data_IF_385394681892
#
_entry.id   IF_385394681892
#
_cell.length_a   1.000
_cell.length_b   1.000
_cell.length_c   1.000
_cell.angle_alpha   90.00
_cell.angle_beta   90.00
_cell.angle_gamma   90.00
#
_symmetry.space_group_name_H-M   'P 1'
#
loop_
_entity.id
_entity.type
_entity.pdbx_description
1 polymer ?
#
# COMPACT_ATOMS: atom_id res chain seq x y z
N UNK A 1 22.55 -34.99 -3.82
CA UNK A 1 22.69 -34.23 -2.58
C UNK A 1 22.55 -32.84 -2.67
N UNK A 2 23.80 -32.20 -2.97
CA UNK A 2 24.34 -31.28 -3.47
C UNK A 2 23.23 -30.25 -4.02
N UNK A 3 22.64 -30.64 -5.04
CA UNK A 3 21.27 -29.59 -6.10
C UNK A 3 19.86 -29.17 -5.04
N UNK A 4 20.25 -29.96 -3.39
CA UNK A 4 18.54 -29.99 -3.05
C UNK A 4 19.28 -28.83 -1.91
N UNK A 5 20.72 -28.33 -1.79
CA UNK A 5 21.31 -26.95 -0.82
C UNK A 5 21.29 -25.77 -1.70
N UNK A 6 20.87 -26.10 -3.28
CA UNK A 6 20.88 -24.68 -3.69
C UNK A 6 19.68 -24.29 -4.00
N UNK A 7 18.31 -24.87 -4.02
CA UNK A 7 16.98 -24.25 -4.10
C UNK A 7 17.16 -23.21 -3.26
N UNK A 8 17.21 -22.25 -3.54
CA UNK A 8 16.82 -20.54 -2.72
C UNK A 8 15.61 -20.70 -2.28
N UNK A 9 15.64 -20.74 -0.73
CA UNK A 9 13.83 -21.00 -0.01
C UNK A 9 13.30 -18.87 -0.41
N UNK A 10 14.07 -18.33 -0.77
CA UNK A 10 13.54 -16.91 -1.03
C UNK A 10 12.66 -16.72 -2.24
N UNK A 11 11.50 -16.09 -2.06
CA UNK A 11 10.41 -15.79 -2.86
C UNK A 11 10.87 -15.54 -4.04
N UNK A 12 10.75 -15.95 -5.29
CA UNK A 12 11.24 -16.33 -6.52
C UNK A 12 10.68 -15.61 -7.78
N UNK A 13 9.32 -15.14 -7.47
CA UNK A 13 8.62 -14.17 -8.24
C UNK A 13 8.16 -13.02 -7.82
N UNK A 14 7.37 -11.98 -8.95
CA UNK A 14 7.35 -11.10 -8.31
C UNK A 14 6.22 -10.92 -7.39
N UNK A 15 4.59 -11.97 -7.28
CA UNK A 15 3.77 -11.98 -6.54
C UNK A 15 4.10 -12.91 -5.25
N UNK A 16 5.22 -13.84 -5.38
CA UNK A 16 5.74 -14.09 -3.54
C UNK A 16 6.19 -13.33 -3.03
N UNK A 17 7.16 -11.76 -3.80
CA UNK A 17 7.68 -10.91 -2.81
C UNK A 17 6.62 -10.03 -2.10
N UNK A 18 5.85 -9.82 -3.00
CA UNK A 18 4.50 -9.26 -2.82
C UNK A 18 4.05 -9.61 -1.21
N UNK A 19 3.86 -10.78 -1.51
CA UNK A 19 3.00 -11.79 -0.16
C UNK A 19 3.81 -11.62 0.82
N UNK A 20 5.19 -12.40 1.01
CA UNK A 20 5.97 -12.68 1.32
C UNK A 20 6.53 -11.36 2.42
N UNK A 21 6.84 -9.90 1.97
CA UNK A 21 7.04 -8.43 2.44
C UNK A 21 5.95 -7.96 3.30
N UNK A 22 4.34 -8.30 2.71
CA UNK A 22 3.27 -7.72 3.42
C UNK A 22 3.29 -8.57 4.81
N UNK A 23 3.19 -10.22 3.96
CA UNK A 23 3.20 -10.70 5.64
C UNK A 23 4.26 -10.55 6.87
N UNK A 24 5.48 -10.41 6.22
CA UNK A 24 6.79 -10.38 7.27
C UNK A 24 6.15 -8.65 7.77
N UNK A 25 5.68 -7.45 7.02
CA UNK A 25 5.55 -6.54 7.96
C UNK A 25 4.07 -6.29 8.59
N UNK A 26 3.41 -7.04 8.21
CA UNK A 26 2.33 -7.92 9.14
C UNK A 26 2.55 -8.05 10.51
N UNK A 27 3.69 -9.17 10.18
CA UNK A 27 3.84 -9.60 11.52
C UNK A 27 5.29 -8.89 12.15
N UNK A 28 6.00 -8.38 11.77
CA UNK A 28 6.78 -6.98 12.85
C UNK A 28 5.78 -5.92 12.93
N UNK A 29 4.57 -5.39 12.87
CA UNK A 29 3.76 -4.40 13.12
C UNK A 29 3.08 -4.97 14.29
N UNK A 30 2.85 -6.34 14.59
CA UNK A 30 2.29 -6.79 15.85
C UNK A 30 3.06 -6.58 16.83
N UNK A 31 3.89 -6.42 16.72
CA UNK A 31 5.32 -6.21 17.96
C UNK A 31 5.72 -4.68 18.50
N UNK A 32 5.19 -3.71 17.80
CA UNK A 32 5.41 -2.14 17.69
C UNK A 32 4.14 -2.15 19.15
N UNK A 33 4.56 -0.72 20.04
CA UNK A 33 3.58 -0.14 20.66
C UNK A 33 2.45 0.13 20.22
N UNK A 34 0.90 0.37 20.17
CA UNK A 34 -0.48 0.59 19.72
C UNK A 34 -0.05 2.27 19.96
N UNK A 35 0.54 3.08 20.97
CA UNK A 35 0.82 4.36 20.80
C UNK A 35 1.58 4.64 19.64
N UNK A 36 2.47 3.59 18.99
CA UNK A 36 3.52 4.59 17.65
C UNK A 36 2.16 3.85 16.51
N UNK A 37 1.04 3.57 16.53
CA UNK A 37 0.54 2.93 15.52
C UNK A 37 -0.73 4.50 15.29
N UNK A 38 -1.20 4.81 16.47
CA UNK A 38 -1.95 6.29 17.17
C UNK A 38 -1.16 7.16 16.02
N UNK A 39 0.25 7.24 16.76
CA UNK A 39 0.78 8.71 16.64
C UNK A 39 0.72 8.85 14.66
N UNK A 40 0.91 7.59 14.19
CA UNK A 40 1.54 7.63 12.57
C UNK A 40 -0.07 7.74 12.39
N UNK A 41 -0.94 7.31 12.76
CA UNK A 41 -2.22 7.21 11.80
C UNK A 41 -2.70 9.19 12.14
N UNK A 42 -2.40 10.12 13.06
CA UNK A 42 -2.18 11.60 13.28
C UNK A 42 -1.65 11.89 12.34
N UNK A 43 -0.27 11.41 12.21
CA UNK A 43 0.52 11.95 11.22
C UNK A 43 0.11 12.11 9.83
N UNK A 44 -0.36 10.85 9.26
CA UNK A 44 -0.33 10.81 7.89
C UNK A 44 -1.73 11.09 7.53
N UNK A 45 -3.16 11.57 8.34
CA UNK A 45 -4.08 12.18 8.17
C UNK A 45 -3.91 13.84 8.30
N UNK A 46 -2.64 14.30 9.43
CA UNK A 46 -2.69 15.33 9.08
C UNK A 46 -1.55 15.89 7.84
N UNK A 47 -0.72 15.20 7.09
CA UNK A 47 -0.55 15.25 5.85
C UNK A 47 -1.04 15.40 4.88
N UNK A 48 -2.06 14.00 4.99
CA UNK A 48 -3.25 14.39 4.11
C UNK A 48 -4.06 16.03 4.13
N UNK A 49 -4.13 15.90 5.02
CA UNK A 49 -5.33 17.46 5.20
C UNK A 49 -4.28 18.70 4.69
N UNK A 50 -2.71 18.58 4.92
CA UNK A 50 -1.96 19.37 4.62
C UNK A 50 -1.85 19.60 2.67
N UNK A 51 -1.84 18.40 2.69
CA UNK A 51 -1.66 17.87 1.01
C UNK A 51 -3.05 18.38 -0.23
N UNK A 52 -3.90 18.22 0.60
CA UNK A 52 -5.43 18.27 -0.43
C UNK A 52 -6.04 19.75 -0.26
N UNK A 53 -5.65 19.88 1.44
CA UNK A 53 -6.30 21.26 1.67
C UNK A 53 -7.83 20.52 2.26
N UNK A 54 -8.16 21.57 3.42
CA UNK A 54 -9.10 21.52 4.77
C UNK A 54 -10.72 20.75 4.15
N UNK A 55 -11.23 21.96 2.69
CA UNK A 55 -12.05 21.92 2.36
C UNK A 55 -12.26 20.54 1.27
N UNK A 56 -11.61 19.88 0.91
CA UNK A 56 -11.34 18.72 -0.18
C UNK A 56 -11.04 17.31 0.59
N UNK A 57 -10.59 17.74 2.05
CA UNK A 57 -10.41 16.49 2.52
C UNK A 57 -10.96 15.98 3.48
N UNK A 58 -11.85 16.83 3.91
CA UNK A 58 -13.56 16.47 4.85
C UNK A 58 -14.32 15.65 4.09
N UNK A 59 -14.40 15.40 2.65
CA UNK A 59 -15.17 14.37 2.05
C UNK A 59 -14.16 12.75 2.09
N UNK A 60 -13.30 13.51 2.03
CA UNK A 60 -12.16 12.00 2.03
C UNK A 60 -11.94 11.18 3.25
N UNK A 61 -12.27 11.84 4.40
CA UNK A 61 -12.36 11.41 5.76
C UNK A 61 -13.63 10.97 5.90
N UNK A 62 -14.67 11.57 5.28
CA UNK A 62 -15.83 10.96 5.38
C UNK A 62 -16.28 9.62 4.99
N UNK A 63 -15.45 9.26 3.99
CA UNK A 63 -15.59 8.52 3.25
C UNK A 63 -14.93 7.11 3.33
N UNK A 64 -13.31 7.10 4.70
CA UNK A 64 -12.51 6.52 5.09
C UNK A 64 -13.61 6.28 6.48
N UNK A 65 -14.51 7.25 7.20
CA UNK A 65 -15.18 6.62 8.42
C UNK A 65 -16.32 5.90 7.81
N UNK A 66 -16.67 5.75 7.00
CA UNK A 66 -17.98 5.13 6.22
C UNK A 66 -17.29 4.26 5.82
N UNK A 67 -16.40 4.07 5.02
CA UNK A 67 -15.91 2.53 4.58
C UNK A 67 -15.54 1.53 5.59
N UNK A 68 -14.52 2.47 6.88
CA UNK A 68 -14.24 1.57 7.98
C UNK A 68 -14.88 0.82 8.80
N UNK A 69 -16.35 1.76 8.74
CA UNK A 69 -17.44 1.71 9.76
C UNK A 69 -18.18 0.42 8.70
N UNK A 70 -18.20 -0.23 7.60
CA UNK A 70 -18.61 -0.84 6.69
C UNK A 70 -17.61 -2.24 6.75
N UNK A 71 -16.38 -2.15 6.88
CA UNK A 71 -16.08 -3.52 6.55
C UNK A 71 -15.76 -3.79 8.27
N UNK A 72 -15.45 -2.91 9.03
CA UNK A 72 -14.96 -3.78 10.53
C UNK A 72 -16.07 -3.68 11.50
N UNK A 73 -16.96 -2.14 11.83
CA UNK A 73 -17.64 -1.86 12.74
C UNK A 73 -18.62 -2.86 12.92
N UNK A 74 -19.19 -2.89 10.89
CA UNK A 74 -20.85 -3.27 11.04
C UNK A 74 -20.51 -4.46 11.46
N UNK A 75 -19.82 -5.19 10.81
CA UNK A 75 -18.94 -6.73 10.93
C UNK A 75 -18.60 -7.41 12.26
N UNK A 76 -18.90 -6.56 13.27
CA UNK A 76 -18.45 -6.83 14.55
C UNK A 76 -16.94 -6.49 14.95
N UNK A 77 -16.17 -6.43 13.89
CA UNK A 77 -14.40 -6.70 14.41
C UNK A 77 -14.04 -5.96 14.87
N UNK A 78 -14.26 -4.91 15.07
CA UNK A 78 -13.71 -3.92 15.43
C UNK A 78 -14.60 -3.79 17.34
N UNK A 79 -15.61 -3.94 17.46
CA UNK A 79 -15.89 -4.15 18.71
C UNK A 79 -15.74 -5.80 19.42
N UNK A 80 -15.13 -6.56 18.61
CA UNK A 80 -14.65 -7.69 19.03
C UNK A 80 -12.91 -7.55 19.59
N UNK A 81 -12.47 -6.32 19.08
CA UNK A 81 -10.85 -6.35 19.43
C UNK A 81 -10.80 -5.63 20.38
N UNK A 82 -12.06 -4.12 20.31
CA UNK A 82 -12.35 -3.46 21.43
C UNK A 82 -12.56 -4.18 22.79
N UNK A 83 -13.70 -5.12 22.79
CA UNK A 83 -13.29 -5.29 24.24
C UNK A 83 -12.27 -6.61 24.56
N UNK A 84 -11.74 -6.83 23.69
CA UNK A 84 -10.57 -7.82 23.87
C UNK A 84 -9.77 -6.60 24.61
N UNK A 85 -9.13 -6.12 24.42
CA UNK A 85 -8.01 -5.06 24.90
C UNK A 85 -8.89 -4.27 26.17
N UNK A 86 -9.64 -3.86 26.38
CA UNK A 86 -10.41 -3.15 27.12
C UNK A 86 -10.52 -3.98 28.24
N UNK A 87 -10.52 -5.37 27.68
CA UNK A 87 -10.83 -6.36 29.36
C UNK A 87 -9.94 -6.10 30.66
N UNK A 88 -10.47 -5.92 31.87
CA UNK A 88 -9.92 -5.16 32.97
C UNK A 88 -8.59 -5.93 33.71
N UNK A 89 -8.17 -4.95 33.76
CA UNK A 89 -6.12 -5.40 33.75
C UNK A 89 -6.06 -5.89 35.33
N UNK A 90 -7.37 -5.59 36.49
CA UNK A 90 -7.90 -6.28 37.18
C UNK A 90 -7.64 -8.01 37.82
N UNK A 91 -8.14 -8.80 36.80
CA UNK A 91 -7.87 -10.23 36.48
C UNK A 91 -6.69 -10.74 35.95
N UNK A 92 -6.15 -9.94 35.41
CA UNK A 92 -4.83 -10.33 35.07
C UNK A 92 -3.50 -9.85 36.03
N UNK A 93 -3.21 -8.96 36.63
CA UNK A 93 -2.67 -8.55 37.32
C UNK A 93 -2.48 -9.67 38.48
N UNK A 94 -3.28 -10.58 39.02
CA UNK A 94 -3.50 -11.26 39.82
C UNK A 94 -2.99 -12.94 39.29
N UNK A 95 -2.48 -12.81 38.16
CA UNK A 95 -2.19 -14.29 37.25
C UNK A 95 -0.40 -14.14 37.37
N UNK A 96 -0.09 -13.39 37.90
CA UNK A 96 1.51 -13.14 37.61
C UNK A 96 2.55 -14.60 37.51
N UNK A 97 3.23 -14.19 36.08
CA UNK A 97 4.18 -15.38 35.41
C UNK A 97 3.97 -15.34 34.00
N UNK A 98 4.51 -16.06 33.04
CA UNK A 98 4.79 -16.00 31.48
C UNK A 98 3.39 -15.73 30.73
N UNK A 99 2.02 -16.26 31.84
CA UNK A 99 0.83 -16.12 31.04
C UNK A 99 0.30 -14.56 31.00
N UNK A 100 0.88 -13.94 32.18
CA UNK A 100 0.66 -12.45 31.95
C UNK A 100 1.38 -11.29 30.92
N UNK A 101 2.88 -11.83 30.63
CA UNK A 101 3.47 -11.54 29.71
C UNK A 101 2.71 -11.59 27.71
N UNK A 102 2.32 -13.03 27.93
CA UNK A 102 1.33 -13.72 27.02
C UNK A 102 0.08 -12.36 26.49
N UNK A 103 -0.88 -12.31 27.80
CA UNK A 103 -1.76 -11.69 27.61
C UNK A 103 -1.19 -10.00 27.17
N UNK A 104 -0.37 -9.19 27.37
CA UNK A 104 0.02 -8.07 27.14
C UNK A 104 0.34 -8.14 25.58
N UNK A 105 0.57 -8.88 25.42
CA UNK A 105 1.06 -8.79 24.04
C UNK A 105 0.41 -9.27 23.13
N UNK A 106 -1.10 -10.13 23.16
CA UNK A 106 -2.01 -10.07 22.85
C UNK A 106 -2.62 -9.06 22.62
N UNK A 107 -2.72 -8.26 24.04
CA UNK A 107 -3.51 -7.04 24.06
C UNK A 107 -3.35 -5.64 23.29
N UNK A 108 -1.81 -5.64 23.03
CA UNK A 108 -1.24 -4.78 22.26
C UNK A 108 -1.13 -5.31 21.05
N UNK A 109 -1.30 -6.27 20.39
CA UNK A 109 -1.14 -7.00 19.68
C UNK A 109 -2.84 -6.41 19.04
N UNK A 110 -3.79 -6.44 19.59
CA UNK A 110 -5.18 -6.59 19.08
C UNK A 110 -5.51 -5.03 18.97
N UNK A 111 -5.18 -4.15 20.07
CA UNK A 111 -5.36 -2.51 19.99
C UNK A 111 -4.71 -2.34 18.64
N UNK A 112 -3.09 -3.01 18.76
CA UNK A 112 -2.33 -2.56 17.19
C UNK A 112 -3.25 -2.71 15.82
N UNK A 113 -3.90 -3.99 16.05
CA UNK A 113 -4.43 -4.26 14.65
C UNK A 113 -5.23 -3.31 14.28
N UNK A 114 -6.34 -2.58 15.32
CA UNK A 114 -7.36 -1.71 15.24
C UNK A 114 -7.24 -0.21 14.71
N UNK A 115 -5.91 -0.02 14.92
CA UNK A 115 -5.32 1.06 14.26
C UNK A 115 -4.65 1.05 13.13
N UNK A 116 -4.09 -0.28 12.45
CA UNK A 116 -3.72 -0.29 11.29
C UNK A 116 -4.67 -0.50 10.19
N UNK A 117 -5.95 -1.65 10.66
CA UNK A 117 -7.35 -1.31 10.10
C UNK A 117 -7.96 -0.07 9.28
N UNK A 118 -7.82 0.63 10.25
CA UNK A 118 -8.03 2.16 10.02
C UNK A 118 -7.04 2.71 9.09
N UNK A 119 -5.86 2.73 9.06
CA UNK A 119 -4.72 2.86 8.76
C UNK A 119 -4.94 2.17 6.89
N UNK A 120 -5.25 1.07 6.99
CA UNK A 120 -5.11 0.50 5.75
C UNK A 120 -6.56 1.44 5.26
N UNK A 121 -7.72 1.28 5.62
CA UNK A 121 -9.04 1.66 4.80
C UNK A 121 -8.60 3.15 4.88
N UNK A 122 -7.44 4.14 5.42
CA UNK A 122 -7.55 5.60 4.90
C UNK A 122 -6.30 5.42 3.95
N UNK A 123 -5.18 4.58 3.79
CA UNK A 123 -4.37 4.41 2.45
C UNK A 123 -5.28 4.41 0.88
N UNK A 124 -6.14 2.97 1.43
CA UNK A 124 -6.91 2.73 0.12
C UNK A 124 -8.08 3.62 -0.84
N UNK A 125 -8.66 3.94 0.71
CA UNK A 125 -9.61 5.63 0.45
C UNK A 125 -8.56 6.60 -0.40
N UNK A 126 -7.52 6.81 0.17
CA UNK A 126 -6.85 8.35 -0.12
C UNK A 126 -6.07 7.65 -1.93
N UNK A 127 -6.03 6.11 -2.37
CA UNK A 127 -5.65 5.97 -3.15
C UNK A 127 -6.66 5.98 -3.89
N UNK A 128 -7.98 5.48 -3.91
CA UNK A 128 -9.13 6.01 -4.59
C UNK A 128 -9.43 7.27 -5.11
N UNK A 129 -9.46 8.01 -4.36
CA UNK A 129 -9.10 9.63 -4.83
C UNK A 129 -7.98 10.14 -5.74
N UNK A 130 -6.85 9.67 -5.61
CA UNK A 130 -5.93 9.63 -6.72
C UNK A 130 -6.70 9.27 -8.22
N UNK A 131 -7.36 8.12 -8.10
CA UNK A 131 -7.76 7.22 -9.40
C UNK A 131 -8.17 8.34 -10.41
N UNK A 132 -9.21 8.90 -10.24
CA UNK A 132 -9.07 9.85 -11.18
C UNK A 132 -8.33 10.96 -11.74
N UNK A 133 -7.26 11.19 -11.15
CA UNK A 133 -6.11 12.27 -11.63
C UNK A 133 -5.42 11.37 -12.35
N UNK A 134 -5.18 10.02 -11.95
CA UNK A 134 -4.31 9.57 -12.54
C UNK A 134 -4.86 8.74 -14.13
N UNK A 135 -6.19 8.80 -14.38
CA UNK A 135 -6.76 8.41 -15.44
C UNK A 135 -6.82 9.50 -16.33
N UNK A 136 -7.03 10.74 -15.95
CA UNK A 136 -6.59 12.23 -16.29
C UNK A 136 -5.28 12.26 -17.25
N UNK A 137 -4.50 11.91 -16.66
CA UNK A 137 -2.99 12.04 -16.76
C UNK A 137 -2.35 11.04 -18.08
N UNK A 138 -2.87 9.49 -17.34
CA UNK A 138 -2.37 8.12 -17.70
C UNK A 138 -3.19 8.44 -19.45
N UNK A 139 -4.39 8.78 -19.61
CA UNK A 139 -5.23 8.64 -20.76
C UNK A 139 -4.46 9.63 -22.06
N UNK A 140 -3.87 10.92 -21.78
CA UNK A 140 -2.78 11.21 -22.80
C UNK A 140 -1.58 10.94 -22.86
N UNK A 141 -0.80 10.28 -22.00
CA UNK A 141 0.37 9.77 -21.87
C UNK A 141 0.21 8.31 -22.96
N UNK A 142 -0.94 7.67 -22.56
CA UNK A 142 -0.57 6.31 -23.55
C UNK A 142 -0.90 7.01 -24.87
N UNK A 143 -1.83 7.91 -25.29
CA UNK A 143 -2.02 8.80 -26.76
C UNK A 143 -0.64 8.71 -27.01
N UNK A 144 0.04 9.38 -26.47
CA UNK A 144 1.52 10.14 -26.74
C UNK A 144 2.51 9.00 -27.35
N UNK A 145 2.13 7.86 -26.21
CA UNK A 145 3.39 6.51 -26.44
C UNK A 145 2.92 5.90 -27.81
N UNK A 146 1.35 6.03 -28.10
CA UNK A 146 1.04 5.40 -29.35
C UNK A 146 1.25 6.34 -30.21
N UNK A 147 1.11 7.66 -30.57
CA UNK A 147 2.01 8.11 -31.86
C UNK A 147 3.05 8.50 -31.99
N UNK A 148 4.23 8.32 -30.83
CA UNK A 148 5.43 7.62 -30.88
C UNK A 148 5.59 6.62 -31.24
N UNK A 149 5.11 5.82 -31.04
CA UNK A 149 5.48 3.92 -31.64
C UNK A 149 4.86 4.02 -33.11
N UNK A 150 3.63 4.59 -33.63
CA UNK A 150 3.91 5.25 -35.18
C UNK A 150 4.38 5.94 -36.09
N UNK A 151 4.91 6.59 -35.06
CA UNK A 151 5.94 7.53 -36.19
C UNK A 151 7.25 6.82 -35.89
N UNK A 152 7.77 6.01 -35.32
CA UNK A 152 8.69 4.98 -35.11
C UNK A 152 8.45 3.76 -36.21
N UNK A 153 7.43 3.71 -36.73
CA UNK A 153 6.74 2.44 -37.83
C UNK A 153 6.86 3.01 -38.98
N UNK A 154 6.93 3.91 -39.57
CA UNK A 154 6.89 5.09 -40.55
C UNK A 154 8.40 5.50 -41.06
N UNK A 155 9.29 5.99 -39.56
CA UNK A 155 10.78 6.18 -39.98
C UNK A 155 11.28 5.02 -39.87
N UNK A 156 11.56 4.13 -39.76
CA UNK A 156 11.68 2.88 -39.26
C UNK A 156 12.58 3.18 -38.13
N UNK A 157 12.21 4.16 -37.28
CA UNK A 157 13.31 4.20 -36.20
C UNK A 157 13.57 3.75 -35.10
N UNK A 158 14.84 3.37 -34.12
CA UNK A 158 15.01 2.52 -33.39
C UNK A 158 13.74 2.16 -32.36
N UNK A 159 13.62 0.74 -31.64
CA UNK A 159 12.56 0.63 -30.79
C UNK A 159 13.80 0.15 -29.73
N UNK A 160 13.94 0.71 -28.35
CA UNK A 160 14.69 0.22 -27.78
C UNK A 160 13.68 -0.84 -26.81
N UNK A 161 14.42 -2.22 -26.82
CA UNK A 161 13.84 -3.16 -25.94
C UNK A 161 14.42 -3.03 -24.40
N UNK A 162 15.38 -2.43 -24.16
CA UNK A 162 16.00 -1.74 -22.60
C UNK A 162 14.76 -0.75 -22.38
N UNK A 163 14.56 0.31 -22.68
CA UNK A 163 13.26 1.07 -23.06
C UNK A 163 12.09 0.29 -22.04
N UNK A 164 11.88 -0.93 -23.22
CA UNK A 164 10.34 -1.50 -22.88
C UNK A 164 10.20 -1.91 -21.92
N UNK A 165 11.67 -3.15 -21.35
CA UNK A 165 11.64 -3.82 -20.37
C UNK A 165 11.95 -2.80 -19.22
N UNK A 166 12.37 -1.39 -18.86
CA UNK A 166 12.50 -0.86 -18.16
C UNK A 166 11.55 -0.29 -17.60
N UNK A 167 10.05 0.10 -18.56
CA UNK A 167 9.20 0.39 -17.93
C UNK A 167 8.56 -0.57 -18.05
N UNK A 168 8.02 -1.40 -17.92
CA UNK A 168 7.40 -2.94 -17.57
C UNK A 168 7.86 -2.90 -15.88
N UNK A 169 9.03 -3.10 -15.68
CA UNK A 169 9.79 -2.68 -14.44
C UNK A 169 9.13 -1.47 -13.31
N UNK A 170 9.45 -0.35 -14.04
CA UNK A 170 8.76 0.96 -13.54
C UNK A 170 7.36 0.76 -12.86
N UNK A 171 6.90 0.44 -14.23
CA UNK A 171 5.15 0.58 -13.80
C UNK A 171 4.97 -0.93 -12.53
N UNK A 172 5.42 -1.68 -12.59
CA UNK A 172 5.29 -3.22 -11.97
C UNK A 172 5.81 -2.58 -10.31
N UNK A 173 7.68 -1.88 -10.29
CA UNK A 173 7.47 -1.82 -9.03
C UNK A 173 6.58 -0.01 -8.33
N UNK A 174 6.07 0.78 -9.56
CA UNK A 174 4.85 1.51 -8.79
C UNK A 174 3.59 0.98 -8.19
N UNK A 175 3.06 -0.05 -8.68
CA UNK A 175 1.91 -0.80 -8.82
C UNK A 175 2.41 -1.78 -6.95
N UNK A 176 3.50 -1.92 -6.77
CA UNK A 176 3.93 -2.70 -5.93
C UNK A 176 4.06 -2.34 -4.63
N UNK A 177 4.37 -0.61 -5.10
CA UNK A 177 4.88 0.20 -3.94
C UNK A 177 3.78 0.66 -3.79
N UNK A 178 2.73 0.53 -4.11
CA UNK A 178 1.17 0.95 -3.66
C UNK A 178 0.66 0.13 -2.81
N UNK A 179 0.63 -0.79 -3.12
CA UNK A 179 -0.34 -2.47 -2.69
C UNK A 179 1.01 -2.38 -1.44
N UNK A 180 2.12 -2.29 -1.45
CA UNK A 180 3.27 -2.24 -0.18
C UNK A 180 3.06 -1.53 0.76
N UNK A 181 2.31 0.23 0.34
CA UNK A 181 2.14 1.28 1.37
C UNK A 181 1.17 0.78 2.21
N UNK A 182 0.22 0.39 1.25
CA UNK A 182 -1.09 -0.32 2.61
C UNK A 182 -0.59 -1.14 3.92
N UNK A 183 0.46 -1.80 3.61
CA UNK A 183 0.82 -2.58 4.57
C UNK A 183 2.44 -2.18 5.48
N UNK A 184 2.55 -1.48 5.29
CA UNK A 184 4.22 -0.41 5.63
C UNK A 184 3.42 0.10 7.15
N UNK A 185 4.12 -0.44 8.45
CA UNK A 185 3.58 0.28 10.01
C UNK A 185 4.40 1.62 10.07
N UNK A 186 5.08 2.33 9.13
CA UNK A 186 5.75 3.29 9.31
C UNK A 186 4.67 4.47 8.88
N UNK A 187 4.75 5.52 9.24
CA UNK A 187 3.85 6.58 8.45
C UNK A 187 4.45 6.90 6.85
N UNK A 188 3.43 6.69 5.76
CA UNK A 188 4.20 7.03 4.63
C UNK A 188 3.03 8.44 3.91
N UNK A 189 3.54 9.47 3.52
CA UNK A 189 3.39 10.46 3.34
C UNK A 189 2.40 10.14 2.09
N UNK A 190 1.34 11.35 2.04
CA UNK A 190 -0.10 10.62 0.93
C UNK A 190 0.93 10.74 -0.25
N UNK A 191 1.70 11.89 -0.54
CA UNK A 191 2.56 12.37 -1.60
C UNK A 191 3.29 11.53 -2.68
N UNK A 192 3.57 10.11 -2.20
CA UNK A 192 4.03 9.10 -2.48
C UNK A 192 3.15 8.48 -3.33
N UNK A 193 2.10 8.47 -3.02
CA UNK A 193 1.25 7.60 -3.28
C UNK A 193 0.48 8.06 -4.85
N UNK A 194 0.01 9.65 -4.75
CA UNK A 194 -0.18 10.47 -5.15
C UNK A 194 1.12 10.00 -6.69
N UNK A 195 2.67 10.82 -6.19
CA UNK A 195 3.29 10.64 -7.33
C UNK A 195 3.60 9.61 -7.98
N UNK A 196 3.31 8.34 -7.61
CA UNK A 196 3.43 7.21 -8.43
C UNK A 196 2.40 6.96 -9.49
N UNK A 197 0.96 7.14 -9.17
CA UNK A 197 -0.19 7.13 -9.81
C UNK A 197 -0.04 8.25 -10.63
N UNK A 198 -0.04 9.66 -10.65
CA UNK A 198 0.08 10.89 -11.75
C UNK A 198 1.21 10.74 -12.38
N UNK A 199 2.92 10.43 -11.81
CA UNK A 199 3.58 10.82 -12.63
C UNK A 199 4.84 9.61 -13.31
N UNK A 200 4.70 8.80 -12.19
CA UNK A 200 5.78 7.03 -12.66
C UNK A 200 4.78 6.42 -13.28
N UNK A 201 3.59 6.31 -13.16
CA UNK A 201 2.42 5.14 -14.28
C UNK A 201 2.08 5.78 -15.57
N UNK A 202 1.97 6.81 -15.63
CA UNK A 202 1.67 7.75 -16.99
C UNK A 202 3.53 7.47 -17.79
N UNK A 203 4.02 7.91 -16.96
CA UNK A 203 5.54 8.04 -18.01
C UNK A 203 6.03 6.15 -18.25
N UNK A 204 5.78 5.37 -17.09
CA UNK A 204 5.96 4.29 -17.82
C UNK A 204 4.74 3.35 -18.58
N UNK A 205 4.00 4.37 -18.65
CA UNK A 205 3.15 3.36 -19.73
C UNK A 205 3.77 3.91 -21.15
N UNK A 206 3.99 5.59 -21.43
CA UNK A 206 4.22 6.01 -22.75
C UNK A 206 5.83 5.40 -23.03
N UNK A 207 6.34 5.43 -21.81
CA UNK A 207 7.70 4.43 -22.82
C UNK A 207 7.59 3.13 -23.08
N UNK A 208 6.61 2.44 -22.01
CA UNK A 208 6.38 0.82 -22.65
C UNK A 208 5.70 0.84 -24.24
N UNK A 209 4.80 2.14 -24.14
CA UNK A 209 3.76 1.58 -25.94
C UNK A 209 4.79 1.95 -26.85
N UNK A 210 5.49 3.10 -26.77
CA UNK A 210 6.26 3.61 -27.24
C UNK A 210 7.76 3.12 -28.21
N UNK A 211 7.97 2.25 -27.05
CA UNK A 211 8.69 1.08 -27.71
C UNK A 211 8.26 -0.46 -28.01
N UNK A 212 7.18 -0.23 -27.95
CA UNK A 212 6.57 -1.84 -28.18
C UNK A 212 7.25 -2.54 -29.56
N UNK A 213 7.69 -4.11 -29.37
CA UNK A 213 8.44 -4.46 -30.95
C UNK A 213 7.35 -4.24 -32.21
N UNK A 214 7.76 -4.02 -32.66
CA UNK A 214 6.90 -3.84 -34.15
C UNK A 214 7.00 -5.08 -34.61
N UNK A 215 5.66 -5.48 -34.91
CA UNK A 215 5.33 -6.52 -36.18
C UNK A 215 5.22 -6.03 -37.18
N UNK A 216 6.09 -5.91 -38.40
CA UNK A 216 5.64 -6.13 -39.44
C UNK A 216 4.85 -6.83 -40.23
#
# INVERSE_FOLDING_TARGET
MLDQLTEEKWPQTIKMIIIFSTAVLFVISMFFPASYFYENVKKEVAWGQRLIGDADFTPVISDVNKNYRSLFVNTGVDGFLRDFYELDASDMANQGGPLFLLASIFRNMAENLNYWFYMIVYRLTLNVYWLPYMLVVTLPSLFAGIMRWNAKRYTFAYSSPFLNRRSMVLIGWGVYSILLSLFVPLPVPPMIGALIMIVMIPIGSSLLISNLPKRI
#
